data_IF_891798866746
#
_entry.id   IF_891798866746
#
_cell.length_a   1.000
_cell.length_b   1.000
_cell.length_c   1.000
_cell.angle_alpha   90.00
_cell.angle_beta   90.00
_cell.angle_gamma   90.00
#
_symmetry.space_group_name_H-M   'P 1'
#
loop_
_entity.id
_entity.type
_entity.pdbx_description
1 polymer ?
#
# COMPACT_ATOMS: atom_id res chain seq x y z
N UNK A 1 27.17 -15.67 13.44
CA UNK A 1 25.47 -15.41 12.73
C UNK A 1 25.55 -16.52 12.36
N UNK A 2 23.51 -16.99 12.61
CA UNK A 2 22.78 -18.10 12.49
C UNK A 2 23.19 -18.31 11.31
N UNK A 3 22.91 -19.24 10.58
CA UNK A 3 22.64 -19.79 9.37
C UNK A 3 21.23 -20.61 8.65
N UNK A 4 20.17 -19.72 8.38
CA UNK A 4 19.43 -20.51 8.11
C UNK A 4 19.23 -21.20 6.04
N UNK A 5 18.81 -22.49 6.18
CA UNK A 5 18.72 -23.11 4.74
C UNK A 5 16.57 -22.94 4.31
N UNK A 6 16.29 -22.76 3.30
CA UNK A 6 15.35 -22.04 3.05
C UNK A 6 14.89 -23.02 1.97
N UNK A 7 14.32 -24.54 2.10
CA UNK A 7 14.76 -25.45 1.25
C UNK A 7 13.91 -26.33 0.78
N UNK A 8 13.71 -26.58 -0.41
CA UNK A 8 12.72 -27.07 -1.76
C UNK A 8 11.55 -26.21 -2.32
N UNK A 9 11.85 -25.02 -2.04
CA UNK A 9 10.71 -23.92 -2.32
C UNK A 9 10.90 -23.72 -3.42
N UNK A 10 9.81 -23.08 -4.57
CA UNK A 10 9.51 -22.35 -5.79
C UNK A 10 10.25 -20.73 -5.44
N UNK A 11 11.15 -20.61 -5.86
CA UNK A 11 11.81 -19.56 -5.66
C UNK A 11 11.76 -18.62 -6.93
N UNK A 12 11.03 -17.02 -6.62
CA UNK A 12 10.08 -16.31 -7.58
C UNK A 12 11.04 -15.10 -7.26
N UNK A 13 11.89 -14.96 -8.13
CA UNK A 13 12.48 -13.28 -7.98
C UNK A 13 12.47 -12.67 -9.48
N UNK A 14 11.21 -12.04 -9.78
CA UNK A 14 11.31 -11.30 -11.46
C UNK A 14 12.31 -10.76 -11.80
N UNK A 15 12.76 -9.64 -10.59
CA UNK A 15 13.81 -8.57 -10.79
C UNK A 15 14.99 -9.30 -11.37
N UNK A 16 15.44 -10.45 -11.07
CA UNK A 16 16.56 -11.23 -11.38
C UNK A 16 16.09 -12.97 -12.29
N UNK A 17 14.90 -12.48 -13.05
CA UNK A 17 14.40 -13.40 -13.87
C UNK A 17 14.77 -14.65 -13.40
N UNK A 18 14.29 -14.91 -12.24
CA UNK A 18 14.24 -16.49 -11.27
C UNK A 18 12.85 -16.72 -11.17
N UNK A 19 12.68 -17.95 -11.63
CA UNK A 19 11.46 -19.00 -10.70
C UNK A 19 12.13 -20.46 -11.40
N UNK A 20 12.15 -20.72 -9.81
CA UNK A 20 12.68 -22.27 -10.03
C UNK A 20 12.74 -22.81 -8.48
N UNK A 21 12.48 -24.36 -8.37
CA UNK A 21 12.78 -24.83 -7.00
C UNK A 21 14.26 -25.07 -6.79
N UNK A 22 14.46 -24.31 -5.41
CA UNK A 22 15.54 -24.52 -4.85
C UNK A 22 15.76 -24.12 -3.37
N UNK A 23 17.26 -24.14 -3.04
CA UNK A 23 17.18 -23.74 -1.42
C UNK A 23 18.00 -22.06 -1.83
N UNK A 24 17.30 -21.48 -0.69
CA UNK A 24 17.92 -20.51 -0.44
C UNK A 24 18.43 -20.25 1.19
N UNK A 25 19.86 -19.84 0.68
CA UNK A 25 20.54 -19.64 2.22
C UNK A 25 20.90 -18.18 2.65
N UNK A 26 20.86 -18.15 3.88
CA UNK A 26 20.54 -16.82 4.85
C UNK A 26 21.89 -16.99 6.10
N UNK A 27 22.39 -16.07 6.18
CA UNK A 27 23.68 -16.16 7.20
C UNK A 27 23.35 -14.49 8.49
N UNK A 28 22.77 -14.74 8.93
CA UNK A 28 22.37 -13.68 9.70
C UNK A 28 21.35 -12.97 9.53
N UNK A 29 21.50 -11.06 8.81
CA UNK A 29 20.93 -10.57 8.23
C UNK A 29 20.78 -10.02 6.40
N UNK A 30 21.68 -11.31 5.74
CA UNK A 30 21.60 -11.20 4.82
C UNK A 30 21.61 -12.35 4.24
N UNK A 31 21.45 -12.15 2.73
CA UNK A 31 21.32 -13.50 1.97
C UNK A 31 22.39 -13.44 1.18
N UNK A 32 22.45 -14.98 1.31
CA UNK A 32 23.81 -15.49 1.34
C UNK A 32 24.12 -16.18 -0.53
N UNK A 33 22.87 -16.76 -0.67
CA UNK A 33 22.63 -16.95 -2.02
C UNK A 33 21.44 -18.18 -2.50
N UNK A 34 21.20 -18.48 -4.09
CA UNK A 34 20.43 -20.08 -3.97
C UNK A 34 21.65 -21.33 -4.54
N UNK A 35 20.90 -22.01 -3.88
CA UNK A 35 21.80 -23.10 -4.02
C UNK A 35 23.17 -23.03 -4.34
N UNK A 36 22.97 -22.38 -2.57
CA UNK A 36 24.63 -22.45 -2.15
C UNK A 36 24.62 -23.34 -0.80
N UNK A 37 25.61 -24.42 -1.22
CA UNK A 37 26.00 -25.49 -0.42
C UNK A 37 26.45 -24.82 1.16
N UNK A 38 25.60 -25.29 1.94
CA UNK A 38 26.24 -24.76 3.26
C UNK A 38 26.18 -26.21 4.07
N UNK A 39 27.25 -26.13 5.03
CA UNK A 39 27.93 -27.28 6.39
C UNK A 39 27.60 -27.24 7.36
N UNK A 40 26.69 -27.79 7.69
CA UNK A 40 25.78 -27.86 9.37
C UNK A 40 25.50 -26.77 9.31
N UNK A 41 24.18 -26.20 8.81
CA UNK A 41 23.45 -24.70 8.83
C UNK A 41 23.11 -24.78 10.15
N UNK A 42 22.41 -23.71 11.14
CA UNK A 42 21.97 -24.00 12.93
C UNK A 42 20.16 -24.48 12.42
N UNK A 43 19.55 -24.08 10.80
CA UNK A 43 18.20 -24.38 11.04
C UNK A 43 18.35 -24.49 9.13
N UNK A 44 17.35 -25.76 9.26
CA UNK A 44 16.56 -25.98 7.60
C UNK A 44 15.05 -25.58 7.64
N UNK A 45 14.37 -25.03 7.28
CA UNK A 45 13.17 -24.68 6.77
C UNK A 45 12.54 -25.15 5.90
N UNK A 46 11.80 -26.35 6.30
CA UNK A 46 10.71 -26.73 4.61
C UNK A 46 9.75 -26.37 3.92
N UNK A 47 10.20 -25.33 2.88
CA UNK A 47 9.48 -25.25 1.48
C UNK A 47 8.73 -25.80 0.67
N UNK A 48 8.95 -27.13 0.62
CA UNK A 48 8.38 -27.86 -0.59
C UNK A 48 7.06 -27.08 -0.79
N UNK A 49 6.42 -27.39 -2.03
CA UNK A 49 5.33 -26.81 -2.56
C UNK A 49 4.79 -25.19 -2.26
N UNK A 50 5.67 -24.52 -1.21
CA UNK A 50 6.06 -22.97 -1.56
C UNK A 50 6.51 -22.38 -1.89
N UNK A 51 5.90 -21.09 -2.64
CA UNK A 51 6.95 -20.02 -3.07
C UNK A 51 7.54 -19.34 -1.78
N UNK A 52 9.22 -18.91 -2.40
CA UNK A 52 10.03 -18.14 -1.81
C UNK A 52 9.84 -17.03 -2.25
N UNK A 53 9.58 -15.82 -1.80
CA UNK A 53 9.63 -14.77 -2.30
C UNK A 53 10.64 -13.66 -2.06
N UNK A 54 11.05 -12.59 -2.57
CA UNK A 54 10.97 -11.17 -1.96
C UNK A 54 10.30 -10.75 -0.74
N UNK A 55 10.74 -10.49 0.69
CA UNK A 55 9.99 -9.89 1.35
C UNK A 55 8.58 -8.67 0.91
N UNK A 56 7.73 -9.18 0.83
CA UNK A 56 6.21 -8.40 0.55
C UNK A 56 6.77 -7.29 1.22
N UNK A 57 6.34 -6.20 0.33
CA UNK A 57 6.15 -4.38 0.56
C UNK A 57 4.74 -4.24 0.42
N UNK A 58 4.04 -3.52 1.49
CA UNK A 58 3.17 -2.46 1.49
C UNK A 58 3.00 -1.15 1.43
N UNK A 59 2.80 -0.85 0.20
CA UNK A 59 2.99 0.48 -0.68
C UNK A 59 1.86 1.14 0.20
N UNK A 60 0.78 1.26 0.52
CA UNK A 60 -0.12 1.78 1.56
C UNK A 60 -0.86 1.06 2.72
N UNK A 61 -0.16 1.33 3.73
CA UNK A 61 -0.61 1.28 5.15
C UNK A 61 -0.86 2.42 5.87
N UNK A 62 -2.05 2.08 6.51
CA UNK A 62 -2.37 3.12 8.09
C UNK A 62 -1.63 3.02 9.26
N UNK A 63 -0.70 3.06 9.42
CA UNK A 63 -0.13 1.91 11.17
C UNK A 63 0.17 3.46 12.04
N UNK A 64 -0.38 4.46 11.78
CA UNK A 64 0.71 5.36 13.20
C UNK A 64 -1.15 4.99 13.67
N UNK A 65 -1.27 4.18 14.61
CA UNK A 65 -2.16 3.91 15.97
C UNK A 65 -2.54 4.65 17.02
N UNK A 66 -3.51 4.34 17.53
CA UNK A 66 -3.92 5.60 18.57
C UNK A 66 -3.93 7.13 18.01
N UNK A 67 -2.85 8.15 17.43
CA UNK A 67 -2.59 9.00 16.51
C UNK A 67 -3.88 9.33 16.13
N UNK A 68 -4.16 8.65 14.85
CA UNK A 68 -4.63 8.63 13.68
C UNK A 68 -6.74 8.04 14.29
N UNK A 69 -6.78 8.13 15.83
CA UNK A 69 -7.68 7.37 16.29
C UNK A 69 -7.78 5.74 16.05
N UNK A 70 -9.27 5.98 15.50
CA UNK A 70 -9.67 4.11 15.45
C UNK A 70 -8.72 3.79 13.99
N UNK A 71 -8.43 5.00 12.61
CA UNK A 71 -7.76 4.52 11.41
C UNK A 71 -6.61 3.86 11.43
N UNK A 72 -5.79 4.03 12.29
CA UNK A 72 -4.42 3.29 12.31
C UNK A 72 -4.84 2.23 12.69
N UNK A 73 -3.71 0.89 12.36
CA UNK A 73 -3.56 -0.66 13.14
C UNK A 73 -1.78 -0.35 13.24
N UNK A 74 -2.14 -1.84 14.32
CA UNK A 74 -1.03 -2.12 14.60
C UNK A 74 0.24 -2.31 13.16
N UNK A 75 1.10 -2.00 13.33
CA UNK A 75 2.30 -1.90 12.56
C UNK A 75 2.84 -3.54 12.21
N UNK A 76 3.33 -4.45 13.10
CA UNK A 76 3.22 -5.61 12.98
C UNK A 76 2.30 -6.66 12.44
N UNK A 77 0.78 -6.20 12.78
CA UNK A 77 0.28 -6.54 12.80
C UNK A 77 -0.34 -6.75 11.21
N UNK A 78 0.03 -5.94 10.66
CA UNK A 78 -0.55 -5.57 8.67
C UNK A 78 1.15 -5.94 8.25
N UNK A 79 2.07 -5.90 8.91
CA UNK A 79 3.62 -6.70 8.75
C UNK A 79 4.04 -7.42 8.86
N UNK A 80 4.87 -7.90 9.67
CA UNK A 80 5.62 -9.35 9.87
C UNK A 80 4.69 -10.44 10.37
N UNK A 81 3.60 -10.26 11.17
CA UNK A 81 2.57 -10.88 10.89
C UNK A 81 1.37 -11.69 10.01
N UNK A 82 1.18 -10.27 9.30
CA UNK A 82 0.80 -10.80 7.74
C UNK A 82 1.71 -11.09 6.62
N UNK A 83 2.66 -11.75 7.00
CA UNK A 83 3.94 -11.84 5.89
C UNK A 83 4.28 -11.04 4.86
N UNK A 84 4.50 -9.57 5.71
CA UNK A 84 4.67 -8.64 5.16
C UNK A 84 5.75 -7.85 5.58
N UNK A 85 7.16 -7.83 4.97
CA UNK A 85 8.34 -7.28 5.99
C UNK A 85 8.96 -5.48 5.83
N UNK A 86 8.16 -4.67 5.26
CA UNK A 86 7.75 -3.70 4.47
C UNK A 86 6.52 -2.85 4.45
N UNK A 87 6.17 -1.53 5.53
CA UNK A 87 5.10 -0.77 5.00
C UNK A 87 5.44 0.47 5.37
N UNK A 88 4.63 0.70 3.88
CA UNK A 88 4.65 2.59 3.68
C UNK A 88 3.46 3.06 4.14
N UNK A 89 4.27 3.73 5.33
CA UNK A 89 2.43 4.78 6.17
C UNK A 89 2.13 5.73 4.98
N UNK A 90 0.97 5.80 4.76
CA UNK A 90 0.58 7.01 3.77
C UNK A 90 -0.12 8.04 4.49
N UNK A 91 0.80 8.61 4.83
CA UNK A 91 0.48 10.54 5.23
C UNK A 91 -0.20 10.30 6.74
N UNK A 92 -0.20 9.06 7.73
CA UNK A 92 -0.42 9.22 9.04
C UNK A 92 0.30 10.17 9.56
N UNK A 93 1.45 10.09 9.44
CA UNK A 93 2.91 11.53 9.82
C UNK A 93 2.94 12.65 9.06
N UNK A 94 2.85 13.72 9.81
CA UNK A 94 3.07 14.97 9.02
C UNK A 94 4.18 15.12 10.19
N UNK A 95 4.70 16.47 9.30
CA UNK A 95 6.23 17.39 10.05
C UNK A 95 6.00 17.81 11.29
N UNK A 96 5.10 17.99 12.41
CA UNK A 96 4.48 17.72 13.78
C UNK A 96 4.36 16.59 14.17
N UNK A 97 3.36 15.76 13.56
CA UNK A 97 3.76 14.57 14.70
C UNK A 97 4.75 13.50 14.41
N UNK A 98 5.66 13.51 13.10
CA UNK A 98 6.71 12.73 13.03
C UNK A 98 7.58 11.93 13.53
N UNK A 99 7.92 12.96 14.95
CA UNK A 99 8.96 12.55 15.68
C UNK A 99 8.01 11.39 17.15
N UNK A 100 6.62 11.77 17.01
CA UNK A 100 5.58 10.34 17.92
C UNK A 100 5.39 9.13 17.11
N UNK A 101 5.43 9.04 15.94
CA UNK A 101 5.49 8.17 14.55
C UNK A 101 6.54 7.57 14.80
N UNK A 102 8.22 7.83 14.52
CA UNK A 102 9.68 7.30 14.69
C UNK A 102 9.63 6.88 15.89
N UNK A 103 8.92 7.24 17.49
CA UNK A 103 9.63 7.02 18.53
C UNK A 103 8.35 6.03 18.64
N UNK A 104 7.38 5.95 18.49
CA UNK A 104 6.13 4.67 19.17
C UNK A 104 5.45 3.74 18.54
N UNK A 105 5.88 4.48 16.76
CA UNK A 105 5.46 3.32 15.96
C UNK A 105 6.64 2.80 15.36
N UNK A 106 7.24 3.56 14.49
CA UNK A 106 8.04 2.71 13.66
C UNK A 106 10.01 2.15 14.88
N UNK A 107 10.40 2.80 15.56
CA UNK A 107 11.35 2.28 15.86
C UNK A 107 10.89 0.84 16.92
N UNK A 108 9.54 0.48 17.55
CA UNK A 108 9.56 -0.41 18.39
C UNK A 108 9.24 -1.70 17.33
N UNK A 109 8.57 -1.07 16.61
CA UNK A 109 7.72 -2.50 15.02
C UNK A 109 9.12 -2.94 14.71
N UNK A 110 8.98 -4.29 14.59
CA UNK A 110 9.69 -5.92 14.35
C UNK A 110 9.23 -5.68 12.67
N UNK A 111 8.63 -4.93 11.97
CA UNK A 111 8.17 -4.22 10.51
C UNK A 111 8.73 -3.20 10.05
N UNK A 112 9.61 -3.26 9.16
CA UNK A 112 10.17 -1.96 8.64
C UNK A 112 8.88 -0.39 8.29
N UNK A 113 8.94 -0.08 9.12
CA UNK A 113 8.11 0.77 8.47
C UNK A 113 8.60 2.28 7.88
N UNK A 114 8.14 2.55 6.98
CA UNK A 114 8.42 4.02 6.51
C UNK A 114 7.62 5.27 6.06
N UNK A 115 7.00 6.15 5.57
CA UNK A 115 6.10 7.27 5.35
C UNK A 115 6.30 7.64 4.06
N UNK A 116 5.28 8.12 3.52
CA UNK A 116 5.05 9.21 2.41
C UNK A 116 4.51 10.26 3.43
N UNK A 117 5.38 11.28 3.98
CA UNK A 117 4.64 12.32 4.58
C UNK A 117 3.40 13.31 4.37
N UNK A 118 2.45 13.63 5.35
CA UNK A 118 1.27 13.83 5.25
C UNK A 118 1.81 15.49 4.40
N UNK A 119 1.04 16.28 3.43
CA UNK A 119 0.94 17.32 3.00
C UNK A 119 0.70 18.06 4.63
N UNK A 120 -0.52 17.84 5.04
CA UNK A 120 -1.52 18.44 5.95
C UNK A 120 -0.47 18.66 7.85
N UNK A 121 -0.70 19.12 8.20
CA UNK A 121 -0.09 19.94 9.32
C UNK A 121 -0.72 18.56 10.37
N UNK A 122 -2.00 18.18 10.45
CA UNK A 122 -2.61 17.64 10.91
C UNK A 122 -2.08 15.68 10.98
N UNK A 123 -1.74 15.78 9.71
CA UNK A 123 -1.30 14.19 9.42
C UNK A 123 -2.64 13.52 9.21
N UNK A 124 -2.69 12.12 9.59
CA UNK A 124 -4.09 11.16 9.10
C UNK A 124 -5.43 11.72 10.18
N UNK A 125 -5.28 12.41 10.86
CA UNK A 125 -5.86 12.65 12.63
C UNK A 125 -7.46 12.93 11.50
N UNK A 126 -8.82 11.96 12.11
CA UNK A 126 -9.78 11.49 11.82
C UNK A 126 -10.76 12.52 10.54
N UNK A 127 -9.67 12.94 9.45
CA UNK A 127 -9.94 13.79 8.62
C UNK A 127 -10.93 13.72 8.07
N UNK A 128 -11.50 12.43 7.77
CA UNK A 128 -12.71 11.70 7.14
C UNK A 128 -14.25 12.15 7.74
N UNK A 129 -14.02 12.53 8.78
CA UNK A 129 -15.13 13.40 9.67
C UNK A 129 -15.26 14.74 9.94
N UNK A 130 -13.74 14.95 9.68
CA UNK A 130 -13.56 16.89 10.06
C UNK A 130 -12.32 17.30 8.76
N UNK A 131 -13.44 17.32 7.61
CA UNK A 131 -12.62 17.88 6.38
C UNK A 131 -11.57 19.08 5.84
N UNK A 132 -12.51 20.29 7.24
CA UNK A 132 -11.65 21.36 7.54
C UNK A 132 -10.46 21.36 8.12
N UNK A 133 -10.27 20.35 8.62
CA UNK A 133 -8.48 19.92 9.25
C UNK A 133 -7.53 19.67 7.69
N UNK A 134 -7.93 19.42 6.55
CA UNK A 134 -7.35 19.29 5.31
C UNK A 134 -7.36 20.46 4.91
N UNK A 135 -7.74 21.91 5.16
CA UNK A 135 -7.73 22.96 4.24
C UNK A 135 -6.07 23.28 3.64
N UNK A 136 -6.09 24.37 3.31
CA UNK A 136 -4.85 24.79 2.78
C UNK A 136 -4.09 25.21 3.51
N UNK A 137 -4.58 26.05 4.34
CA UNK A 137 -4.37 26.86 5.87
C UNK A 137 -3.06 25.76 6.72
N UNK A 138 -4.01 24.50 6.47
CA UNK A 138 -3.29 23.60 7.59
C UNK A 138 -2.15 22.57 6.92
N UNK A 139 -1.35 23.33 5.96
CA UNK A 139 -0.16 23.19 5.05
C UNK A 139 0.73 24.38 5.20
N UNK A 140 2.23 23.46 5.77
CA UNK A 140 3.44 24.29 5.81
C UNK A 140 4.42 23.77 4.79
N UNK A 141 4.63 24.43 3.91
CA UNK A 141 5.50 23.70 3.04
C UNK A 141 6.82 23.95 3.76
N UNK A 142 7.75 24.76 4.40
CA UNK A 142 8.71 24.61 4.96
C UNK A 142 9.02 23.90 6.10
N UNK A 143 8.44 23.93 6.79
CA UNK A 143 8.10 22.88 8.20
C UNK A 143 8.25 21.22 7.42
N UNK A 144 7.50 21.37 6.23
CA UNK A 144 7.42 19.67 5.84
C UNK A 144 8.58 19.54 4.80
N UNK A 145 9.38 20.18 4.34
CA UNK A 145 10.52 20.39 3.56
C UNK A 145 11.69 20.31 4.50
N UNK A 146 11.56 20.60 5.65
CA UNK A 146 12.78 20.56 6.79
C UNK A 146 12.61 19.23 7.26
N UNK A 147 11.29 18.92 7.58
CA UNK A 147 11.17 17.32 8.02
C UNK A 147 11.48 16.60 7.30
N UNK A 148 11.24 16.30 6.02
CA UNK A 148 12.03 15.51 5.46
C UNK A 148 13.72 15.40 5.24
N UNK A 149 14.12 16.80 4.72
CA UNK A 149 15.51 17.18 4.63
C UNK A 149 16.16 16.27 6.31
N UNK A 150 15.92 16.48 7.82
CA UNK A 150 15.99 15.42 8.36
C UNK A 150 15.52 14.39 8.56
N UNK A 151 14.93 13.64 8.08
CA UNK A 151 14.82 12.01 8.01
C UNK A 151 14.93 11.55 6.68
N UNK A 152 15.62 11.88 5.84
CA UNK A 152 15.66 11.26 4.35
C UNK A 152 15.87 9.89 4.02
N UNK A 153 16.43 8.84 5.07
CA UNK A 153 15.94 7.89 5.12
C UNK A 153 14.72 7.17 5.54
N UNK A 154 14.05 7.48 6.06
CA UNK A 154 12.90 7.39 6.59
C UNK A 154 11.60 8.13 5.91
N UNK A 155 11.85 8.97 5.26
CA UNK A 155 10.40 9.65 4.21
C UNK A 155 10.90 9.43 3.13
N UNK A 156 9.80 8.78 2.28
CA UNK A 156 10.41 8.37 0.88
C UNK A 156 8.69 9.22 -0.31
N UNK A 157 7.99 10.14 0.26
CA UNK A 157 7.43 10.86 -0.71
C UNK A 157 6.28 11.66 0.05
N UNK A 158 5.12 12.18 -0.59
CA UNK A 158 4.47 13.10 -0.02
C UNK A 158 3.09 12.77 -0.58
N UNK A 159 2.02 12.34 0.50
CA UNK A 159 0.96 12.40 0.86
C UNK A 159 -0.05 13.52 0.71
N UNK A 160 -0.79 13.59 0.03
CA UNK A 160 -2.05 14.41 -0.87
C UNK A 160 -3.35 13.74 -1.01
N UNK A 161 -4.25 14.54 -1.11
CA UNK A 161 -5.79 14.24 -2.03
C UNK A 161 -6.31 15.42 -2.85
N UNK A 162 -6.34 14.55 -3.81
CA UNK A 162 -7.30 14.99 -4.43
C UNK A 162 -8.82 14.47 -5.07
N UNK A 163 -9.11 14.32 -3.68
CA UNK A 163 -10.75 13.79 -4.01
C UNK A 163 -11.78 14.94 -4.01
N UNK A 164 -13.34 14.36 -4.29
CA UNK A 164 -14.41 15.33 -4.73
C UNK A 164 -14.46 16.20 -3.56
N UNK A 165 -14.59 16.04 -2.41
CA UNK A 165 -15.41 16.74 -1.42
C UNK A 165 -14.20 18.06 -0.75
N UNK A 166 -12.71 17.69 -1.22
CA UNK A 166 -11.65 18.58 -0.94
C UNK A 166 -11.66 19.10 -1.73
N UNK A 167 -11.70 19.10 -3.12
CA UNK A 167 -11.73 19.65 -4.34
C UNK A 167 -12.60 21.13 -3.92
N UNK A 168 -14.01 20.38 -3.64
CA UNK A 168 -15.13 21.32 -3.96
C UNK A 168 -15.32 22.37 -3.47
N UNK A 169 -14.60 22.51 -1.87
CA UNK A 169 -13.76 23.34 -1.09
C UNK A 169 -12.75 24.50 -1.67
N UNK A 170 -12.08 23.47 -1.71
CA UNK A 170 -10.38 24.00 -2.18
C UNK A 170 -9.75 24.33 -3.31
N UNK A 171 -10.69 23.58 -4.30
CA UNK A 171 -10.11 23.64 -5.53
C UNK A 171 -8.68 22.71 -5.94
N UNK A 172 -7.74 22.92 -6.44
CA UNK A 172 -6.21 22.02 -6.78
C UNK A 172 -5.65 22.59 -5.65
N UNK A 173 -5.95 23.57 -4.81
CA UNK A 173 -4.60 24.32 -3.78
C UNK A 173 -4.21 23.85 -3.33
N UNK A 174 -4.27 22.36 -2.67
CA UNK A 174 -3.60 21.48 -1.75
C UNK A 174 -2.47 20.53 -2.45
N UNK A 175 -2.90 20.29 -3.67
CA UNK A 175 -2.38 19.44 -4.52
C UNK A 175 -1.04 20.54 -4.92
N UNK A 176 -0.96 21.79 -5.59
CA UNK A 176 -0.15 23.04 -5.31
C UNK A 176 0.73 22.88 -5.01
N UNK A 177 0.12 23.14 -3.23
CA UNK A 177 1.24 22.88 -2.12
C UNK A 177 2.11 21.67 -2.16
N UNK A 178 1.77 20.77 -2.16
CA UNK A 178 1.87 19.59 -2.25
C UNK A 178 3.17 19.45 -3.71
N UNK A 179 2.85 19.82 -4.59
CA UNK A 179 3.62 19.62 -5.44
C UNK A 179 5.02 20.80 -5.44
N UNK A 180 4.83 21.74 -4.43
CA UNK A 180 5.90 22.80 -4.02
C UNK A 180 6.66 21.98 -3.08
N UNK A 181 6.29 21.31 -2.39
CA UNK A 181 7.11 20.60 -1.46
C UNK A 181 7.48 19.05 -2.44
N UNK A 182 6.92 18.66 -2.91
CA UNK A 182 7.91 17.74 -3.70
C UNK A 182 8.91 17.97 -4.55
N UNK A 183 8.59 19.39 -4.84
CA UNK A 183 9.71 20.11 -6.58
C UNK A 183 11.05 20.44 -5.06
N UNK A 184 10.86 21.30 -3.96
CA UNK A 184 11.63 21.15 -2.71
C UNK A 184 12.54 20.37 -2.16
N UNK A 185 11.93 19.07 -2.15
CA UNK A 185 12.23 18.10 -1.52
C UNK A 185 12.87 16.89 -2.34
N UNK A 186 12.35 17.59 -3.67
CA UNK A 186 13.11 16.18 -4.81
C UNK A 186 12.31 14.68 -4.76
N UNK A 187 11.01 14.60 -3.81
CA UNK A 187 10.57 13.78 -3.63
C UNK A 187 9.18 13.73 -4.54
N UNK A 188 8.78 12.34 -4.58
CA UNK A 188 7.70 12.08 -5.13
C UNK A 188 6.07 12.38 -4.53
N UNK A 189 5.01 12.79 -5.03
CA UNK A 189 4.03 12.68 -4.24
C UNK A 189 3.04 11.19 -4.48
N UNK A 190 2.40 11.08 -4.04
CA UNK A 190 1.60 9.89 -3.85
C UNK A 190 -0.26 10.84 -3.82
N UNK A 191 -1.01 10.32 -4.60
CA UNK A 191 -2.15 11.13 -4.29
C UNK A 191 -3.48 10.27 -4.54
N UNK A 192 -4.02 10.44 -3.76
CA UNK A 192 -5.68 9.77 -3.72
C UNK A 192 -6.60 10.56 -4.48
N UNK A 193 -7.11 9.11 -5.34
CA UNK A 193 -8.18 9.81 -6.47
C UNK A 193 -9.45 9.39 -5.54
N UNK A 194 -10.71 10.12 -6.17
CA UNK A 194 -12.37 9.47 -5.37
C UNK A 194 -12.63 10.11 -4.65
N UNK A 195 -13.85 9.79 -4.53
CA UNK A 195 -14.00 10.48 -2.79
C UNK A 195 -13.86 10.08 -1.49
N UNK A 196 -13.44 10.95 -1.09
CA UNK A 196 -13.12 10.58 0.57
C UNK A 196 -14.32 11.40 1.34
N UNK A 197 -15.04 13.07 1.36
CA UNK A 197 -15.17 13.46 1.90
C UNK A 197 -16.80 13.59 1.19
N UNK A 198 -17.65 13.98 2.22
CA UNK A 198 -19.29 14.48 1.62
C UNK A 198 -19.33 15.73 0.83
N UNK A 199 -19.89 16.23 -0.18
CA UNK A 199 -19.78 17.37 -0.62
C UNK A 199 -20.38 18.42 1.03
N UNK A 200 -20.22 19.49 0.50
CA UNK A 200 -20.13 20.83 1.50
C UNK A 200 -21.74 21.00 1.32
N UNK A 201 -22.44 21.19 2.94
CA UNK A 201 -23.82 21.28 2.49
C UNK A 201 -24.12 22.40 2.06
N UNK A 202 -23.66 23.21 1.94
CA UNK A 202 -23.83 24.61 1.70
C UNK A 202 -23.15 24.90 0.02
N UNK A 203 -22.77 23.93 -0.78
CA UNK A 203 -22.43 24.02 -2.38
C UNK A 203 -23.19 23.44 -2.95
N UNK A 204 -24.34 23.70 -3.65
CA UNK A 204 -25.18 23.40 -4.67
C UNK A 204 -24.05 22.82 -5.51
N UNK A 205 -23.69 21.66 -5.96
CA UNK A 205 -22.78 20.57 -6.29
C UNK A 205 -23.02 20.73 -7.94
N UNK A 206 -22.62 21.55 -8.54
CA UNK A 206 -22.59 21.79 -10.06
C UNK A 206 -20.90 21.53 -10.21
N UNK A 207 -20.16 20.75 -9.39
CA UNK A 207 -18.82 20.44 -9.80
C UNK A 207 -18.68 19.14 -10.73
N UNK A 208 -18.06 19.19 -11.61
CA UNK A 208 -18.05 17.59 -12.76
C UNK A 208 -16.46 17.07 -11.32
N UNK A 209 -16.62 16.08 -11.54
CA UNK A 209 -15.96 15.04 -10.85
C UNK A 209 -14.62 14.88 -11.55
N UNK A 210 -14.93 14.45 -12.89
CA UNK A 210 -14.09 14.45 -14.28
C UNK A 210 -12.94 15.43 -14.22
N UNK A 211 -13.27 17.05 -13.87
CA UNK A 211 -12.75 18.03 -14.13
C UNK A 211 -11.14 18.15 -12.88
N UNK A 212 -11.12 17.36 -11.58
CA UNK A 212 -10.39 16.76 -10.41
C UNK A 212 -9.31 16.77 -11.29
N UNK A 213 -9.00 15.29 -11.85
CA UNK A 213 -8.17 14.54 -13.13
C UNK A 213 -7.52 15.81 -14.26
N UNK A 214 -8.36 16.88 -14.44
CA UNK A 214 -7.86 17.20 -15.43
C UNK A 214 -7.18 18.46 -14.88
N UNK A 215 -7.33 19.03 -13.94
CA UNK A 215 -7.29 20.47 -13.18
C UNK A 215 -5.68 19.70 -12.33
N UNK A 216 -5.24 18.85 -11.93
CA UNK A 216 -3.74 18.19 -11.42
C UNK A 216 -3.06 18.06 -12.51
N UNK A 217 -3.30 17.32 -13.64
CA UNK A 217 -2.85 16.95 -14.65
C UNK A 217 -1.01 17.49 -15.25
N UNK A 218 -1.33 18.88 -14.76
CA UNK A 218 -0.31 19.60 -15.22
C UNK A 218 0.69 20.06 -13.85
N UNK A 219 0.55 19.35 -12.39
CA UNK A 219 1.04 19.51 -11.41
C UNK A 219 1.87 18.20 -11.33
N UNK A 220 1.53 17.22 -12.26
CA UNK A 220 2.01 16.19 -12.18
C UNK A 220 3.84 15.92 -12.45
N UNK A 221 4.46 15.17 -12.19
CA UNK A 221 6.06 15.23 -12.70
C UNK A 221 6.45 13.53 -12.64
N UNK A 222 7.13 13.23 -13.41
CA UNK A 222 7.82 11.79 -13.21
C UNK A 222 7.98 11.03 -11.88
N UNK A 223 7.29 9.97 -11.83
CA UNK A 223 7.57 9.42 -10.59
C UNK A 223 6.58 9.22 -9.55
N UNK A 224 6.07 10.71 -9.72
CA UNK A 224 4.42 11.29 -8.55
C UNK A 224 3.50 9.61 -9.37
N UNK A 225 2.63 9.38 -7.79
CA UNK A 225 2.19 7.94 -7.85
C UNK A 225 0.45 8.39 -7.61
N UNK A 226 -0.12 7.86 -8.58
CA UNK A 226 -1.73 8.00 -8.59
C UNK A 226 -2.34 6.89 -8.22
N UNK A 227 -3.26 7.11 -7.02
CA UNK A 227 -3.50 5.98 -6.33
C UNK A 227 -5.14 5.95 -6.50
N UNK A 228 -5.66 4.46 -6.57
CA UNK A 228 -6.95 4.13 -6.47
C UNK A 228 -7.48 3.90 -7.75
N UNK A 229 -6.85 3.72 -8.40
CA UNK A 229 -7.08 3.24 -10.22
C UNK A 229 -8.42 2.32 -10.23
N UNK A 230 -8.62 1.98 -9.34
CA UNK A 230 -9.92 1.06 -9.78
C UNK A 230 -11.18 1.35 -8.61
N UNK A 231 -11.25 2.49 -8.68
CA UNK A 231 -12.44 3.57 -7.38
C UNK A 231 -12.81 3.17 -7.96
N UNK A 232 -13.99 2.43 -7.08
CA UNK A 232 -16.13 3.20 -7.22
C UNK A 232 -16.01 4.16 -7.06
N UNK A 233 -15.24 4.96 -6.50
CA UNK A 233 -15.88 6.57 -6.31
C UNK A 233 -15.66 7.72 -7.68
N UNK A 234 -16.71 8.70 -7.82
CA UNK A 234 -16.16 9.01 -8.85
C UNK A 234 -14.70 10.95 -8.30
N UNK A 235 -14.30 10.98 -9.42
CA UNK A 235 -13.26 11.45 -8.98
C UNK A 235 -11.91 10.38 -9.64
N UNK A 236 -12.04 9.33 -10.32
CA UNK A 236 -10.87 8.63 -10.38
C UNK A 236 -10.49 8.22 -12.02
N UNK A 237 -9.96 7.22 -11.86
CA UNK A 237 -9.75 6.82 -13.87
C UNK A 237 -10.46 6.70 -14.56
N UNK A 238 -11.38 6.41 -14.29
CA UNK A 238 -12.83 6.31 -15.07
C UNK A 238 -13.76 7.45 -14.90
N UNK A 239 -14.38 7.81 -15.76
CA UNK A 239 -14.90 8.92 -15.99
C UNK A 239 -17.12 8.97 -15.62
N UNK A 240 -17.53 9.74 -15.37
CA UNK A 240 -18.85 9.48 -15.62
C UNK A 240 -19.40 9.53 -16.93
N UNK A 241 -18.66 9.00 -17.95
CA UNK A 241 -19.21 7.89 -18.92
C UNK A 241 -18.68 6.92 -19.05
N UNK A 242 -18.16 6.45 -18.41
CA UNK A 242 -17.77 4.87 -17.91
C UNK A 242 -16.31 5.00 -19.00
N UNK A 243 -15.99 5.81 -19.50
CA UNK A 243 -14.53 5.58 -19.96
C UNK A 243 -12.88 5.93 -19.28
N UNK A 244 -12.53 5.58 -19.40
CA UNK A 244 -10.56 6.05 -19.35
C UNK A 244 -10.63 7.14 -19.33
N UNK A 245 -10.63 8.36 -18.10
CA UNK A 245 -10.06 9.85 -18.43
C UNK A 245 -8.64 10.05 -19.31
N UNK A 246 -8.57 10.76 -20.27
CA UNK A 246 -7.87 11.19 -21.46
C UNK A 246 -6.45 11.27 -20.41
N UNK A 247 -6.30 11.93 -19.62
CA UNK A 247 -5.27 12.89 -18.96
C UNK A 247 -4.81 11.83 -18.06
N UNK A 248 -5.11 10.67 -17.83
CA UNK A 248 -4.72 9.57 -17.22
C UNK A 248 -3.71 8.78 -18.65
N UNK A 249 -3.70 8.90 -19.29
CA UNK A 249 -2.84 7.95 -20.38
C UNK A 249 -1.66 9.31 -20.69
N UNK A 250 -1.62 10.80 -20.47
CA UNK A 250 -1.09 11.57 -20.50
C UNK A 250 -0.12 11.74 -19.42
N UNK A 251 -0.58 11.94 -18.67
CA UNK A 251 0.25 11.36 -16.94
C UNK A 251 0.67 10.32 -17.10
N UNK A 252 0.53 9.15 -17.55
CA UNK A 252 1.70 8.07 -17.84
C UNK A 252 3.00 8.15 -18.63
N UNK A 253 2.27 8.65 -19.58
CA UNK A 253 3.45 9.29 -21.02
C UNK A 253 4.36 10.13 -20.16
N UNK A 254 4.19 10.81 -19.67
CA UNK A 254 5.62 11.25 -19.02
C UNK A 254 6.43 10.83 -17.58
N UNK A 255 5.67 9.78 -17.08
CA UNK A 255 6.39 8.64 -16.19
C UNK A 255 5.36 8.52 -14.59
N UNK A 256 4.43 9.09 -14.59
CA UNK A 256 3.60 8.91 -13.35
C UNK A 256 3.38 7.55 -13.34
N UNK A 257 3.24 7.17 -12.65
CA UNK A 257 3.31 6.17 -11.79
C UNK A 257 1.64 5.47 -11.01
N UNK A 258 1.22 4.17 -11.45
CA UNK A 258 0.05 3.93 -10.49
C UNK A 258 0.06 2.94 -9.46
N UNK A 259 -0.18 2.87 -7.96
CA UNK A 259 -0.60 2.77 -7.26
C UNK A 259 -2.14 1.63 -6.48
N UNK A 260 -2.41 0.52 -6.26
CA UNK A 260 -3.80 0.16 -6.33
C UNK A 260 -4.27 0.70 -5.33
N UNK A 261 -3.77 0.62 -4.01
CA UNK A 261 -4.47 1.13 -3.42
C UNK A 261 -5.78 0.26 -3.00
N UNK A 262 -6.01 -0.71 -2.75
CA UNK A 262 -6.94 -1.82 -2.85
C UNK A 262 -8.51 -1.00 -2.10
N UNK A 263 -7.47 -1.35 -0.58
CA UNK A 263 -9.13 -0.99 0.05
C UNK A 263 -10.62 -1.28 -0.16
N UNK A 264 -10.93 -0.13 0.46
CA UNK A 264 -12.71 -0.16 0.57
C UNK A 264 -13.18 0.39 -0.86
N UNK A 265 -11.95 0.60 -1.27
CA UNK A 265 -11.85 1.99 -3.18
C UNK A 265 -12.35 1.00 -3.68
N UNK A 266 -11.61 -0.14 -3.66
CA UNK A 266 -11.77 -1.48 -5.34
C UNK A 266 -12.98 -1.97 -5.33
N UNK A 267 -13.17 -2.07 -7.34
CA UNK A 267 -14.38 -2.24 -7.86
C UNK A 267 -13.01 -3.73 -8.67
N UNK A 268 -14.29 -4.42 -9.13
CA UNK A 268 -13.70 -5.46 -9.95
C UNK A 268 -14.35 -4.92 -11.28
N UNK A 269 -15.58 -4.17 -11.83
CA UNK A 269 -15.75 -3.60 -12.88
C UNK A 269 -15.07 -2.70 -13.36
N UNK A 270 -14.58 -2.04 -12.82
CA UNK A 270 -13.57 -0.88 -12.69
C UNK A 270 -12.78 -1.16 -13.09
N UNK A 271 -12.08 -2.04 -11.78
CA UNK A 271 -10.17 -2.55 -12.52
C UNK A 271 -10.21 -2.89 -13.99
N UNK A 272 -11.19 -4.10 -14.57
CA UNK A 272 -11.56 -4.79 -15.98
C UNK A 272 -11.43 -3.20 -16.86
N UNK A 273 -12.35 -2.04 -16.38
CA UNK A 273 -12.31 -1.27 -17.63
C UNK A 273 -10.66 -0.39 -17.76
N UNK A 274 -10.48 -0.23 -16.80
CA UNK A 274 -8.32 0.36 -16.31
C UNK A 274 -7.89 -0.82 -16.74
N UNK A 275 -8.14 -2.32 -16.50
CA UNK A 275 -6.95 -2.81 -17.34
C UNK A 275 -7.30 -3.37 -18.85
N UNK A 276 -8.66 -3.17 -19.16
CA UNK A 276 -8.77 -3.53 -20.82
C UNK A 276 -8.47 -2.14 -21.67
N UNK A 277 -8.41 -0.93 -20.77
CA UNK A 277 -8.00 0.37 -21.67
C UNK A 277 -6.09 0.20 -21.50
N UNK A 278 -5.24 -1.22 -21.25
CA UNK A 278 -3.97 -0.99 -21.08
C UNK A 278 -3.14 -0.61 -20.10
N UNK A 279 -3.46 -0.51 -18.79
CA UNK A 279 -3.14 0.36 -17.48
C UNK A 279 -3.11 -0.85 -16.64
N UNK A 280 -1.69 -1.47 -16.57
CA UNK A 280 -1.56 -2.11 -14.99
C UNK A 280 -0.80 -1.73 -14.15
N UNK A 281 -1.19 -1.64 -13.07
CA UNK A 281 -0.52 -0.82 -12.10
C UNK A 281 0.80 -1.27 -12.07
N UNK A 282 1.35 -0.15 -11.58
CA UNK A 282 3.13 -0.11 -10.98
C UNK A 282 3.51 -0.95 -9.87
N UNK A 283 2.59 -0.83 -8.44
CA UNK A 283 3.17 -1.27 -7.55
C UNK A 283 1.05 -1.68 -6.89
N UNK A 284 1.07 -2.22 -5.65
CA UNK A 284 0.19 -2.43 -4.76
C UNK A 284 0.34 -2.46 -3.98
N UNK A 285 -0.61 -1.46 -2.60
CA UNK A 285 -1.18 -1.11 -1.74
C UNK A 285 -2.48 -2.03 -1.08
N UNK A 286 -2.45 -2.43 0.19
CA UNK A 286 -3.54 -2.89 0.79
C UNK A 286 -4.92 -1.96 0.99
N UNK A 287 -4.11 -0.86 1.48
CA UNK A 287 -4.68 0.51 2.25
C UNK A 287 -5.51 0.38 3.23
N UNK A 288 -5.49 -0.72 4.31
CA UNK A 288 -5.96 -1.10 5.27
C UNK A 288 -5.88 -0.30 6.67
N UNK A 289 -7.38 0.01 7.14
CA UNK A 289 -7.01 0.53 8.46
C UNK A 289 -8.54 0.07 9.51
N UNK A 290 -8.50 0.41 10.12
CA UNK A 290 -9.71 0.22 11.44
C UNK A 290 -11.20 0.52 11.04
N UNK A 291 -11.54 0.74 9.95
CA UNK A 291 -12.85 1.23 9.18
C UNK A 291 -12.97 0.00 8.15
N UNK A 292 -11.86 -0.36 7.89
CA UNK A 292 -12.34 -1.51 6.71
C UNK A 292 -11.81 -2.70 6.59
N UNK A 293 -11.05 -2.80 7.62
CA UNK A 293 -10.34 -4.55 8.22
C UNK A 293 -11.55 -5.00 8.96
N UNK A 294 -12.28 -4.58 9.77
CA UNK A 294 -13.36 -4.93 10.74
C UNK A 294 -12.33 -5.19 12.26
N UNK A 295 -11.40 -5.17 12.34
CA UNK A 295 -10.40 -4.88 13.41
C UNK A 295 -10.06 -3.75 14.51
N UNK A 296 -10.44 -2.99 15.31
CA UNK A 296 -10.28 -2.88 16.11
C UNK A 296 -9.00 -2.81 17.11
N UNK A 297 -8.38 -1.56 17.19
CA UNK A 297 -6.84 -1.33 18.54
C UNK A 297 -7.63 -1.54 19.74
N UNK A 298 -6.88 -2.14 20.23
CA UNK A 298 -7.05 -2.54 21.81
C UNK A 298 -5.89 -1.87 22.76
N UNK A 299 -6.64 -1.80 23.70
CA UNK A 299 -7.67 -0.96 24.09
C UNK A 299 -8.06 -0.17 23.01
N UNK A 300 -9.65 0.28 22.52
CA UNK A 300 -10.25 1.31 22.00
C UNK A 300 -9.75 2.92 22.10
N UNK A 301 -8.67 3.39 21.54
CA UNK A 301 -8.12 4.72 21.54
C UNK A 301 -9.32 5.36 22.63
N UNK A 302 -10.41 5.50 21.51
CA UNK A 302 -11.51 6.75 22.26
C UNK A 302 -12.67 6.19 22.39
N UNK A 303 -13.74 6.40 23.11
CA UNK A 303 -15.20 6.33 22.79
C UNK A 303 -15.52 6.59 21.72
N UNK A 304 -16.22 5.26 20.80
CA UNK A 304 -17.08 5.54 20.40
C UNK A 304 -18.19 6.75 20.15
N UNK A 305 -17.77 7.83 19.79
CA UNK A 305 -18.18 8.92 19.50
C UNK A 305 -19.37 9.60 18.34
N UNK A 306 -18.92 7.95 17.19
CA UNK A 306 -19.84 8.35 15.91
C UNK A 306 -20.54 7.11 15.61
N UNK A 307 -21.84 7.19 15.84
CA UNK A 307 -22.79 6.13 15.83
C UNK A 307 -22.81 5.20 14.35
N UNK A 308 -22.19 5.87 13.21
CA UNK A 308 -22.75 5.63 11.91
C UNK A 308 -21.22 4.24 11.55
N UNK A 309 -21.21 3.36 11.99
CA UNK A 309 -19.92 2.73 11.97
C UNK A 309 -20.73 1.52 10.16
N UNK A 310 -21.90 1.48 9.98
CA UNK A 310 -22.30 1.13 8.97
C UNK A 310 -22.45 1.36 7.84
N UNK A 311 -22.75 2.93 8.00
CA UNK A 311 -22.44 3.72 6.80
C UNK A 311 -21.65 4.46 6.33
N UNK A 312 -19.88 4.53 7.07
CA UNK A 312 -18.81 4.68 6.64
C UNK A 312 -18.32 4.71 5.36
N UNK A 313 -17.74 5.86 4.42
CA UNK A 313 -17.69 5.55 3.22
C UNK A 313 -16.43 4.44 3.06
N UNK A 314 -15.39 4.52 4.15
CA UNK A 314 -14.53 3.87 4.22
C UNK A 314 -14.85 2.32 4.51
N UNK A 315 -16.06 2.30 5.12
CA UNK A 315 -16.23 0.72 5.56
C UNK A 315 -16.16 -0.49 4.31
N UNK A 316 -15.51 -1.11 4.76
CA UNK A 316 -15.46 -2.56 3.60
C UNK A 316 -16.55 -3.08 4.13
N UNK A 317 -17.16 -4.38 2.72
CA UNK A 317 -17.87 -5.24 2.71
C UNK A 317 -17.45 -6.24 2.86
N UNK A 318 -16.25 -6.64 2.38
CA UNK A 318 -14.74 -7.98 2.63
C UNK A 318 -14.08 -7.48 3.34
N UNK A 319 -13.54 -8.56 3.94
CA UNK A 319 -12.31 -8.35 4.79
C UNK A 319 -10.86 -8.92 3.40
N UNK A 320 -9.71 -7.59 3.83
CA UNK A 320 -8.83 -7.95 3.07
C UNK A 320 -7.22 -7.64 3.66
N UNK A 321 -6.17 -8.30 3.23
CA UNK A 321 -5.31 -8.17 3.05
C UNK A 321 -4.00 -7.47 2.26
N UNK A 322 -2.86 -7.68 2.48
CA UNK A 322 -2.12 -7.23 0.71
C UNK A 322 -2.40 -8.53 -0.03
N UNK A 323 -2.13 -10.28 0.66
CA UNK A 323 -1.90 -11.11 -0.05
C UNK A 323 -3.59 -11.35 -1.08
N UNK A 324 -4.69 -10.92 -0.25
CA UNK A 324 -5.88 -11.04 -0.94
C UNK A 324 -5.83 -9.78 -1.61
N UNK A 325 -5.08 -8.89 -1.96
CA UNK A 325 -5.24 -8.05 -3.00
C UNK A 325 -4.28 -8.13 -3.73
N UNK A 326 -3.39 -8.87 -3.64
CA UNK A 326 -2.58 -10.06 -4.69
C UNK A 326 -3.64 -10.88 -5.09
N UNK A 327 -3.95 -11.73 -4.36
CA UNK A 327 -5.70 -12.61 -5.39
C UNK A 327 -6.46 -11.92 -6.21
N UNK A 328 -6.91 -10.66 -5.64
CA UNK A 328 -7.66 -10.47 -6.46
C UNK A 328 -7.07 -9.37 -7.77
N UNK A 329 -5.83 -9.18 -8.04
CA UNK A 329 -5.02 -9.12 -9.52
C UNK A 329 -4.66 -10.24 -10.13
N UNK A 330 -4.34 -11.54 -9.52
CA UNK A 330 -4.59 -12.72 -10.12
C UNK A 330 -5.87 -12.88 -10.62
N UNK A 331 -6.91 -13.19 -10.24
CA UNK A 331 -8.18 -13.26 -10.70
C UNK A 331 -8.52 -12.59 -11.43
N UNK A 332 -7.91 -11.12 -11.60
CA UNK A 332 -8.32 -9.93 -12.65
C UNK A 332 -7.90 -10.57 -13.92
N UNK A 333 -6.62 -11.23 -13.96
CA UNK A 333 -5.46 -11.96 -14.95
C UNK A 333 -4.55 -11.30 -15.28
N UNK A 334 -3.96 -10.22 -14.65
CA UNK A 334 -2.86 -9.64 -14.11
C UNK A 334 -1.74 -10.87 -14.19
N UNK A 335 -0.33 -10.54 -15.26
CA UNK A 335 0.31 -11.83 -15.22
C UNK A 335 0.74 -12.23 -13.42
N UNK A 336 1.51 -13.52 -13.17
CA UNK A 336 1.91 -13.24 -12.14
C UNK A 336 2.65 -13.09 -11.49
N UNK A 337 3.98 -12.69 -12.52
CA UNK A 337 5.49 -12.24 -12.15
C UNK A 337 5.40 -11.08 -11.87
N UNK A 338 4.16 -10.40 -12.74
CA UNK A 338 4.15 -9.20 -12.29
C UNK A 338 3.71 -8.73 -10.82
N UNK A 339 2.68 -9.37 -10.48
CA UNK A 339 1.90 -9.01 -9.43
C UNK A 339 3.19 -9.36 -8.09
N UNK A 340 3.66 -10.01 -7.94
CA UNK A 340 4.51 -10.14 -7.23
C UNK A 340 5.78 -8.75 -7.56
N UNK A 341 6.34 -8.35 -8.41
CA UNK A 341 6.96 -6.90 -8.40
C UNK A 341 6.18 -6.28 -8.22
N UNK A 342 4.83 -5.77 -8.40
CA UNK A 342 4.08 -5.03 -7.18
C UNK A 342 4.35 -4.54 -6.34
N UNK A 343 4.76 -5.97 -5.52
CA UNK A 343 4.52 -5.93 -4.18
C UNK A 343 6.17 -6.71 -3.90
N UNK A 344 7.31 -6.09 -4.89
CA UNK A 344 8.56 -6.66 -4.50
C UNK A 344 9.49 -5.06 -4.98
N UNK A 345 10.14 -5.87 -6.11
CA UNK A 345 10.91 -5.19 -6.83
C UNK A 345 10.70 -3.46 -7.37
N UNK A 346 9.63 -3.38 -7.74
CA UNK A 346 8.84 -2.13 -8.06
C UNK A 346 8.49 -1.02 -6.87
N UNK A 347 7.57 -1.88 -5.86
CA UNK A 347 7.52 -1.01 -4.44
C UNK A 347 9.43 -0.68 -3.70
N UNK A 348 9.93 -1.81 -4.12
CA UNK A 348 11.57 -1.69 -3.36
C UNK A 348 12.07 -0.08 -4.04
N UNK A 349 11.76 0.09 -5.20
CA UNK A 349 12.33 1.08 -6.43
C UNK A 349 10.54 2.48 -6.00
N UNK A 350 9.95 2.25 -6.09
CA UNK A 350 9.25 3.81 -5.40
C UNK A 350 9.28 3.45 -3.98
N UNK A 351 10.03 3.16 -3.29
CA UNK A 351 10.96 3.16 -1.53
C UNK A 351 11.95 3.71 -2.02
N UNK A 352 12.84 4.05 -3.30
CA UNK A 352 14.32 4.18 -3.14
C UNK A 352 15.22 3.30 -2.68
N UNK A 353 14.31 1.75 -1.97
CA UNK A 353 15.29 0.53 -1.36
C UNK A 353 15.58 -0.27 -2.33
N UNK A 354 14.98 -0.13 -3.51
CA UNK A 354 16.22 -1.52 -4.50
C UNK A 354 17.12 -1.90 -4.51
N UNK A 355 18.25 -1.21 -3.85
CA UNK A 355 19.56 -1.23 -3.71
C UNK A 355 19.68 -2.08 -2.69
N UNK A 356 18.51 -2.43 -1.80
CA UNK A 356 19.13 -3.49 -0.10
C UNK A 356 17.81 -4.49 -0.35
N UNK A 357 16.69 -4.17 -0.40
CA UNK A 357 15.47 -5.48 -0.69
C UNK A 357 14.87 -5.33 -2.12
N UNK A 358 13.49 -5.75 -1.80
CA UNK A 358 12.57 -6.20 -3.19
C UNK A 358 13.22 -7.21 -4.39
N UNK A 359 14.37 -7.78 -4.06
CA UNK A 359 14.97 -9.14 -4.63
C UNK A 359 16.06 -10.20 -3.50
N UNK A 360 16.02 -11.49 -4.21
CA UNK A 360 16.61 -12.48 -3.64
C UNK A 360 17.96 -12.00 -3.63
N UNK A 361 18.55 -11.40 -4.31
CA UNK A 361 20.09 -11.29 -4.56
C UNK A 361 21.37 -11.23 -3.52
N UNK A 362 22.82 -12.06 -3.72
CA UNK A 362 23.18 -12.18 -2.26
C UNK A 362 23.89 -10.97 -2.19
N UNK A 363 23.94 -10.91 -0.94
CA UNK A 363 24.35 -9.46 0.11
C UNK A 363 23.49 -8.70 0.06
N UNK A 364 22.09 -9.11 -0.61
CA UNK A 364 20.60 -8.04 0.33
C UNK A 364 20.12 -8.31 1.57
N UNK A 365 19.49 -7.71 1.90
CA UNK A 365 19.12 -7.89 3.26
C UNK A 365 17.94 -8.70 3.60
N UNK A 366 18.10 -9.56 4.31
CA UNK A 366 17.12 -11.35 4.07
C UNK A 366 15.67 -10.63 4.62
N UNK A 367 15.03 -10.01 3.96
CA UNK A 367 13.54 -9.83 3.89
C UNK A 367 13.16 -11.18 2.94
N UNK A 368 12.32 -11.75 3.58
CA UNK A 368 11.33 -13.08 2.39
C UNK A 368 10.37 -13.25 2.91
N UNK A 369 9.79 -13.50 1.91
CA UNK A 369 7.99 -13.75 2.18
C UNK A 369 7.61 -14.98 1.75
N UNK A 370 7.57 -16.49 2.71
CA UNK A 370 7.20 -17.49 1.86
C UNK A 370 5.66 -17.82 2.34
N UNK A 371 4.86 -18.12 1.15
CA UNK A 371 3.46 -18.31 0.49
C UNK A 371 3.38 -19.57 0.53
N UNK A 372 1.75 -20.23 0.70
CA UNK A 372 1.21 -21.42 -0.11
C UNK A 372 0.90 -20.61 -1.09
N UNK A 373 0.88 -21.92 -1.87
CA UNK A 373 0.08 -21.91 -3.45
C UNK A 373 -1.07 -22.47 -3.60
N UNK A 374 -2.38 -22.29 -3.69
CA UNK A 374 -3.33 -23.07 -3.10
C UNK A 374 -4.20 -23.36 -4.50
N UNK A 375 -3.90 -24.31 -5.89
CA UNK A 375 -4.98 -24.29 -6.58
C UNK A 375 -6.04 -24.57 -6.33
N UNK A 376 -7.55 -24.30 -6.88
CA UNK A 376 -8.66 -24.58 -6.83
C UNK A 376 -9.75 -23.51 -7.46
N UNK A 377 -10.91 -23.51 -6.47
CA UNK A 377 -12.03 -22.73 -6.91
C UNK A 377 -12.34 -21.76 -5.93
N UNK A 378 -12.05 -20.48 -5.54
CA UNK A 378 -12.69 -19.65 -4.72
C UNK A 378 -12.87 -18.27 -5.10
N UNK A 379 -14.39 -17.98 -4.07
CA UNK A 379 -15.10 -16.53 -4.91
C UNK A 379 -14.54 -15.60 -3.77
N UNK A 380 -14.22 -14.65 -4.63
CA UNK A 380 -13.51 -13.70 -4.58
C UNK A 380 -14.76 -12.08 -4.53
N UNK A 381 -14.95 -11.35 -3.71
CA UNK A 381 -16.26 -10.29 -3.24
C UNK A 381 -15.26 -9.29 -3.69
N UNK A 382 -15.18 -8.03 -4.22
CA UNK A 382 -15.79 -6.46 -3.93
C UNK A 382 -16.37 -6.27 -2.62
N UNK A 383 -16.26 -4.94 -3.10
CA UNK A 383 -16.91 -3.71 -1.94
C UNK A 383 -18.54 -3.42 -2.71
N UNK A 384 -18.50 -3.43 -3.86
CA UNK A 384 -19.77 -3.61 -5.15
C UNK A 384 -20.87 -4.53 -4.18
N UNK A 385 -20.44 -6.03 -4.06
CA UNK A 385 -20.77 -7.30 -4.43
C UNK A 385 -20.50 -7.97 -5.31
N UNK A 386 -19.73 -7.52 -6.02
CA UNK A 386 -19.39 -8.18 -7.35
C UNK A 386 -18.55 -9.14 -6.72
N UNK A 387 -18.77 -10.17 -7.72
CA UNK A 387 -18.02 -12.14 -7.83
C UNK A 387 -17.20 -11.95 -8.76
N UNK A 388 -15.83 -12.64 -8.66
CA UNK A 388 -14.62 -13.09 -9.59
C UNK A 388 -14.58 -14.65 -8.97
N UNK A 389 -14.15 -15.63 -9.76
CA UNK A 389 -13.32 -17.02 -9.38
C UNK A 389 -12.42 -16.87 -9.24
N UNK A 390 -11.32 -16.86 -8.38
CA UNK A 390 -9.94 -17.17 -8.25
C UNK A 390 -9.61 -18.60 -8.97
N UNK A 391 -8.63 -19.35 -9.34
CA UNK A 391 -8.29 -20.45 -9.44
C UNK A 391 -7.13 -20.58 -8.51
N UNK A 392 -6.73 -19.56 -7.96
CA UNK A 392 -5.58 -19.64 -7.45
C UNK A 392 -5.47 -19.09 -6.28
N UNK A 393 -4.89 -19.14 -5.15
CA UNK A 393 -4.72 -18.33 -3.77
C UNK A 393 -3.46 -18.43 -3.15
N UNK A 394 -3.32 -17.02 -2.46
CA UNK A 394 -1.62 -17.18 -2.43
C UNK A 394 -1.77 -16.58 -0.42
N UNK A 395 -1.48 -17.11 0.56
CA UNK A 395 -2.04 -17.46 1.40
C UNK A 395 -0.40 -17.27 2.39
N UNK A 396 0.24 -16.56 3.12
CA UNK A 396 1.34 -16.31 4.31
C UNK A 396 1.59 -17.33 4.95
N UNK A 397 2.73 -18.00 4.74
CA UNK A 397 3.27 -19.23 6.08
C UNK A 397 3.75 -17.86 7.32
N UNK A 398 4.63 -17.59 6.36
CA UNK A 398 6.15 -16.82 7.58
C UNK A 398 6.41 -15.53 6.65
N UNK A 399 7.30 -14.89 7.27
CA UNK A 399 8.26 -14.19 6.69
C UNK A 399 9.82 -14.20 7.51
N UNK A 400 10.40 -13.64 7.24
CA UNK A 400 11.64 -13.49 7.33
C UNK A 400 12.32 -11.70 7.36
N UNK A 401 12.23 -10.78 8.17
CA UNK A 401 12.68 -9.48 8.33
C UNK A 401 14.11 -9.39 8.77
N UNK A 402 15.22 -8.99 8.05
CA UNK A 402 16.56 -9.09 8.51
C UNK A 402 16.75 -10.80 8.86
N UNK A 403 16.43 -11.41 8.43
CA UNK A 403 16.76 -12.72 8.60
C UNK A 403 15.53 -13.40 9.86
N UNK A 404 15.20 -12.89 10.79
CA UNK A 404 14.15 -12.88 11.78
C UNK A 404 12.94 -13.58 11.51
N UNK A 405 12.81 -14.71 11.86
CA UNK A 405 11.42 -15.49 11.42
C UNK A 405 10.41 -14.92 11.70
N UNK A 406 9.42 -14.76 11.20
CA UNK A 406 7.79 -14.09 11.92
C UNK A 406 6.85 -15.25 11.41
N UNK A 407 5.99 -16.50 12.17
CA UNK A 407 4.77 -16.59 11.30
C UNK A 407 3.82 -15.95 10.97
N UNK A 408 3.24 -16.24 9.84
CA UNK A 408 2.16 -15.17 9.88
C UNK A 408 0.71 -15.70 10.43
N UNK A 409 0.43 -14.90 11.35
CA UNK A 409 -0.60 -15.06 12.65
C UNK A 409 -1.60 -13.92 12.64
N UNK A 410 -1.73 -12.92 11.97
CA UNK A 410 -2.61 -12.01 11.93
C UNK A 410 -3.92 -12.17 11.60
N UNK A 411 -4.80 -12.09 12.58
CA UNK A 411 -6.03 -11.84 12.34
C UNK A 411 -7.26 -10.87 10.92
N UNK A 412 -6.18 -10.29 10.56
CA UNK A 412 -6.65 -9.40 9.45
C UNK A 412 -6.01 -10.74 7.87
N UNK A 413 -5.42 -11.12 7.94
CA UNK A 413 -5.91 -12.40 7.07
C UNK A 413 -6.83 -13.35 6.28
N UNK A 414 -7.74 -12.89 5.63
CA UNK A 414 -8.47 -13.04 5.58
C UNK A 414 -8.61 -15.02 5.16
N UNK A 415 -9.41 -15.40 6.04
CA UNK A 415 -9.91 -16.88 5.76
C UNK A 415 -10.57 -17.32 4.27
N UNK A 416 -9.68 -18.06 3.45
CA UNK A 416 -10.47 -18.01 1.95
C UNK A 416 -11.43 -19.56 2.79
N UNK A 417 -12.38 -19.33 2.61
CA UNK A 417 -13.20 -20.49 2.18
C UNK A 417 -13.61 -21.17 0.59
N UNK A 418 -13.46 -22.16 0.33
CA UNK A 418 -13.35 -23.00 -1.11
C UNK A 418 -14.56 -22.36 -1.23
N UNK A 419 -14.84 -22.75 -2.74
CA UNK A 419 -16.02 -22.04 -3.27
C UNK A 419 -17.42 -23.67 -3.45
#
# INVERSE_FOLDING_TARGET
MSTIVLKSGRIIDPANNIDKIGDLTICGDRIVGIDVPVVNPDQVIDCSGSLVLPGLIDTHAHVYQYVTGRFGLDADTCGVHSGVTTLIDQGGASCITLPGFLHYVSKPAKTRVLSFISAYLVGGLEGHYYAELYRPECCDIDATVKAIKAYPDFIRGIKAHAELGGYQRWGAKVIEIASEIGKQSQLPLYIHLGQLWPSPSHVTIDTDPDSIVESIASLLKPNDILAHPFSRHPGGFINQAGKLHPVIKEALSIGVKVDVGHGSHFSFDIARRVLDAGIVPDTLGADMHGYNTHHRAHPPATPETHPDEGDHLFASAVPFSLTSAMNSMLALGVDFHHVIQMVTSNAARMASLDHEIGTLGAGRTADITVLNDDRGQWRLRDNDGDEITARQILTPRFCLRAGERFDALSELIPQQNAA
#
